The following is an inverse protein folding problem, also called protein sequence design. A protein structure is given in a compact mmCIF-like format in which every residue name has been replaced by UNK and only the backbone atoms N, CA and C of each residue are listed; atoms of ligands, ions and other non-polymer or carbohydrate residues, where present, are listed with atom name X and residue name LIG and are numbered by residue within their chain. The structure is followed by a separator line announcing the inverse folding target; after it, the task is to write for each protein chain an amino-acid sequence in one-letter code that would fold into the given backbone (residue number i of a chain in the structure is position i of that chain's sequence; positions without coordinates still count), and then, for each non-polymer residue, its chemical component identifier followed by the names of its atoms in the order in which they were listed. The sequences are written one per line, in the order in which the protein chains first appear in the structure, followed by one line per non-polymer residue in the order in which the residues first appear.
data_IF_275221265447
#
_entry.id   IF_275221265447
#
_cell.length_a   1.000
_cell.length_b   1.000
_cell.length_c   1.000
_cell.angle_alpha   90.00
_cell.angle_beta   90.00
_cell.angle_gamma   90.00
#
_symmetry.space_group_name_H-M   'P 1'
#
loop_
_entity.id
_entity.type
_entity.pdbx_description
1 polymer ?
#
# COMPACT_ATOMS: atom_id res chain seq x y z
N UNK A 1 21.89 2.49 6.05
CA UNK A 1 22.29 1.39 4.78
C UNK A 1 21.15 0.59 4.31
N UNK A 2 20.76 0.83 2.83
CA UNK A 2 19.85 -0.23 2.09
C UNK A 2 20.45 -2.00 2.51
N UNK A 3 19.57 -2.85 3.12
CA UNK A 3 19.54 -3.99 3.03
C UNK A 3 19.55 -4.99 2.26
N UNK A 4 18.59 -4.58 1.58
CA UNK A 4 17.58 -5.42 0.31
C UNK A 4 16.61 -6.21 1.52
N UNK A 5 15.84 -7.20 0.83
CA UNK A 5 15.03 -8.07 0.97
C UNK A 5 15.52 -9.04 2.51
N UNK A 6 14.68 -9.42 2.98
CA UNK A 6 14.96 -10.41 4.18
C UNK A 6 14.92 -11.59 4.36
N UNK A 7 14.39 -12.72 3.28
CA UNK A 7 14.08 -13.67 2.69
C UNK A 7 14.89 -14.70 3.07
N UNK A 8 16.14 -14.25 2.62
CA UNK A 8 17.19 -15.07 2.42
C UNK A 8 17.76 -15.00 3.53
N UNK A 9 18.64 -15.91 3.93
CA UNK A 9 19.62 -16.18 4.95
C UNK A 9 21.01 -15.04 5.01
N UNK A 10 21.12 -14.95 3.62
CA UNK A 10 22.24 -13.64 3.63
C UNK A 10 21.86 -12.37 3.90
N UNK A 11 20.41 -12.13 3.80
CA UNK A 11 19.80 -10.75 4.37
C UNK A 11 19.87 -10.95 5.45
N UNK A 12 19.65 -11.75 5.98
CA UNK A 12 19.68 -11.76 7.53
C UNK A 12 20.45 -11.36 8.43
N UNK A 13 21.70 -12.51 7.89
CA UNK A 13 23.58 -11.91 8.07
C UNK A 13 23.66 -10.61 8.14
N UNK A 14 23.54 -10.31 7.23
CA UNK A 14 23.81 -8.68 6.42
C UNK A 14 23.08 -7.76 7.42
N UNK A 15 21.49 -8.37 7.80
CA UNK A 15 20.82 -7.17 8.59
C UNK A 15 21.36 -7.40 10.18
N UNK A 16 21.79 -8.37 10.57
CA UNK A 16 22.08 -8.45 11.73
C UNK A 16 23.78 -7.87 12.22
N UNK A 17 24.83 -8.10 11.17
CA UNK A 17 25.67 -7.58 11.03
C UNK A 17 25.31 -6.18 11.40
N UNK A 18 24.73 -5.34 10.24
CA UNK A 18 24.29 -3.82 10.66
C UNK A 18 24.09 -3.75 11.77
N UNK A 19 23.25 -4.31 12.31
CA UNK A 19 22.54 -3.78 13.49
C UNK A 19 23.30 -3.70 14.80
N UNK A 20 24.77 -4.89 14.87
CA UNK A 20 25.68 -5.01 15.59
C UNK A 20 26.58 -3.87 15.06
N UNK A 21 27.37 -3.36 13.84
CA UNK A 21 27.73 -2.45 13.72
C UNK A 21 27.30 -1.18 13.69
N UNK A 22 26.23 -0.45 13.88
CA UNK A 22 25.75 0.53 14.01
C UNK A 22 25.36 0.83 15.55
N UNK A 23 25.27 -0.29 16.55
CA UNK A 23 24.88 -0.18 17.79
C UNK A 23 26.70 0.38 18.47
N UNK A 24 27.70 -0.66 17.73
CA UNK A 24 29.21 -0.41 18.17
C UNK A 24 29.46 1.27 18.13
N UNK A 25 29.26 1.61 16.59
CA UNK A 25 29.37 2.57 16.12
C UNK A 25 29.46 4.04 16.99
N UNK A 26 28.10 3.88 17.41
CA UNK A 26 27.28 5.04 17.77
C UNK A 26 27.28 4.83 19.47
N UNK A 27 28.10 3.33 19.49
CA UNK A 27 28.48 3.55 21.51
C UNK A 27 27.51 3.62 22.10
N UNK A 28 25.85 2.52 21.57
CA UNK A 28 24.67 2.40 22.46
C UNK A 28 24.47 0.98 22.36
N UNK A 29 23.31 0.86 23.31
CA UNK A 29 22.53 -0.58 23.03
C UNK A 29 20.87 -0.01 23.15
N UNK A 30 20.19 -0.72 21.97
CA UNK A 30 18.94 -0.65 22.13
C UNK A 30 18.10 -0.46 23.24
N UNK A 31 17.60 0.25 23.85
CA UNK A 31 16.63 -0.29 25.03
C UNK A 31 15.45 -0.76 24.52
N UNK A 32 15.22 -0.72 23.71
CA UNK A 32 13.63 -1.52 23.06
C UNK A 32 13.99 -1.32 21.62
N UNK A 33 12.80 -2.48 21.03
CA UNK A 33 12.84 -2.92 19.23
C UNK A 33 11.77 -2.47 18.93
N UNK A 34 11.87 -1.99 17.58
CA UNK A 34 10.72 -1.29 16.94
C UNK A 34 10.63 -2.12 15.76
N UNK A 35 9.10 -2.88 15.30
CA UNK A 35 9.28 -3.48 13.82
C UNK A 35 7.51 -3.58 13.84
N UNK A 36 7.37 -4.34 12.44
CA UNK A 36 5.93 -4.30 12.12
C UNK A 36 4.83 -5.17 12.50
N UNK A 37 3.68 -4.51 12.48
CA UNK A 37 2.17 -5.55 13.09
C UNK A 37 2.96 -7.14 12.53
N UNK A 38 2.99 -7.20 11.58
CA UNK A 38 3.06 -8.39 10.63
C UNK A 38 3.70 -9.50 11.69
N UNK A 39 3.14 -10.48 12.19
CA UNK A 39 3.92 -11.45 12.98
C UNK A 39 5.09 -12.52 11.81
N UNK A 40 4.31 -12.77 10.93
CA UNK A 40 5.24 -13.77 9.85
C UNK A 40 6.86 -12.60 9.28
N UNK A 41 7.03 -11.79 9.17
CA UNK A 41 8.30 -10.68 8.94
C UNK A 41 9.56 -11.52 9.75
N UNK A 42 10.43 -11.63 8.90
CA UNK A 42 11.87 -11.73 9.41
C UNK A 42 12.19 -11.21 10.16
N UNK A 43 12.38 -9.88 10.06
CA UNK A 43 12.85 -8.40 11.09
C UNK A 43 11.74 -8.48 12.62
N UNK A 44 10.53 -8.92 12.14
CA UNK A 44 9.69 -8.94 13.71
C UNK A 44 10.23 -10.25 14.49
N UNK A 45 10.37 -11.54 13.84
CA UNK A 45 10.59 -13.08 14.66
C UNK A 45 11.96 -12.40 15.06
N UNK A 46 12.74 -11.88 14.49
CA UNK A 46 14.23 -11.61 14.84
C UNK A 46 14.22 -10.86 16.04
N UNK A 47 13.38 -9.32 16.23
CA UNK A 47 13.28 -8.43 17.10
C UNK A 47 12.49 -8.94 18.84
N UNK A 48 11.69 -10.10 18.06
CA UNK A 48 11.27 -10.60 19.22
C UNK A 48 12.22 -11.68 19.93
N UNK A 49 13.49 -12.02 19.46
CA UNK A 49 14.25 -12.87 19.92
C UNK A 49 15.25 -12.31 20.47
N UNK A 50 15.48 -10.78 20.91
CA UNK A 50 17.13 -10.14 21.23
C UNK A 50 16.82 -9.74 22.74
N UNK A 51 15.95 -10.13 23.44
CA UNK A 51 15.63 -9.59 24.51
C UNK A 51 14.92 -8.58 25.18
N UNK A 52 15.27 -7.19 24.52
CA UNK A 52 14.76 -6.25 25.23
C UNK A 52 12.82 -6.18 24.52
N UNK A 53 12.23 -5.47 25.17
CA UNK A 53 10.86 -4.92 25.04
C UNK A 53 10.80 -4.22 23.64
N UNK A 54 9.88 -5.48 22.58
CA UNK A 54 9.36 -4.83 21.57
C UNK A 54 8.07 -4.04 21.01
N UNK A 55 8.17 -2.83 20.51
CA UNK A 55 6.93 -2.33 20.18
C UNK A 55 6.58 -2.65 18.44
N UNK A 56 5.57 -2.84 18.53
CA UNK A 56 4.94 -3.10 16.72
C UNK A 56 3.64 -2.21 16.74
N UNK A 57 4.34 -1.41 15.50
CA UNK A 57 3.89 -0.34 14.52
C UNK A 57 3.05 -0.64 13.28
N UNK A 58 1.66 -0.52 12.76
CA UNK A 58 1.01 -0.64 11.50
C UNK A 58 2.10 -0.49 10.40
N UNK A 59 2.11 -1.22 9.43
CA UNK A 59 2.65 -0.90 8.16
C UNK A 59 2.27 0.55 7.34
N UNK A 60 1.38 0.74 7.26
CA UNK A 60 0.64 1.74 6.84
C UNK A 60 0.48 3.33 7.76
N UNK A 61 0.48 2.83 8.84
CA UNK A 61 0.80 3.94 10.05
C UNK A 61 2.12 4.41 9.74
N UNK A 62 3.28 3.26 9.82
CA UNK A 62 4.73 3.83 9.61
C UNK A 62 4.74 4.91 8.61
N UNK A 63 4.16 4.15 7.38
CA UNK A 63 4.60 5.07 6.33
C UNK A 63 4.14 6.59 6.24
N UNK A 64 2.96 6.60 7.05
CA UNK A 64 1.80 8.11 7.20
C UNK A 64 3.30 8.65 8.63
N UNK A 65 3.34 8.15 9.05
CA UNK A 65 4.59 8.42 10.08
C UNK A 65 5.90 8.77 9.70
N UNK A 66 6.12 8.01 8.64
CA UNK A 66 7.82 8.53 8.01
C UNK A 66 7.65 9.82 7.44
N UNK A 67 6.02 10.40 6.15
CA UNK A 67 6.36 11.51 5.96
C UNK A 67 5.76 12.64 6.98
N UNK A 68 5.26 12.76 7.60
CA UNK A 68 4.81 13.33 9.09
C UNK A 68 6.07 13.70 9.62
N UNK A 69 7.16 13.00 9.91
CA UNK A 69 8.62 12.96 10.53
C UNK A 69 9.17 13.93 9.81
N UNK A 70 9.39 14.02 8.51
CA UNK A 70 9.75 14.84 7.17
C UNK A 70 9.36 16.11 7.42
N UNK A 71 8.48 16.67 7.78
CA UNK A 71 7.67 17.86 7.92
C UNK A 71 7.02 18.36 8.72
N UNK A 72 7.69 17.97 10.07
CA UNK A 72 7.36 18.56 11.59
C UNK A 72 6.68 19.87 11.87
N UNK A 73 6.64 20.67 10.56
CA UNK A 73 5.68 21.91 11.01
C UNK A 73 3.83 21.96 10.63
N UNK A 74 3.76 20.67 10.23
CA UNK A 74 2.44 20.19 9.80
C UNK A 74 1.88 19.19 11.20
N UNK A 75 0.56 19.79 11.79
CA UNK A 75 0.01 19.28 12.62
C UNK A 75 -1.25 18.24 12.81
N UNK A 76 -2.11 19.00 11.64
CA UNK A 76 -3.87 17.98 11.18
C UNK A 76 -2.69 17.72 9.50
N UNK A 77 -3.00 16.20 9.39
CA UNK A 77 -2.21 15.48 8.23
C UNK A 77 -3.94 14.46 7.84
N UNK A 78 -3.76 14.60 6.18
CA UNK A 78 -4.63 13.80 5.11
C UNK A 78 -3.50 12.75 4.78
N UNK A 79 -2.87 11.39 5.30
CA UNK A 79 -2.26 10.88 4.33
C UNK A 79 -2.71 9.58 3.48
N UNK A 80 -2.90 9.58 2.40
CA UNK A 80 -2.69 8.71 1.45
C UNK A 80 -1.29 7.44 1.84
N UNK A 81 -1.48 6.34 2.45
CA UNK A 81 -0.60 5.47 2.65
C UNK A 81 -0.86 4.36 1.40
N UNK A 82 -0.94 4.47 0.12
CA UNK A 82 -1.24 3.41 -0.91
C UNK A 82 0.39 2.79 -1.04
N UNK A 83 0.21 1.20 -0.78
CA UNK A 83 1.07 0.37 -1.57
C UNK A 83 0.48 -1.02 -2.03
N UNK A 84 1.63 -1.97 -1.97
CA UNK A 84 1.09 -3.48 -2.91
C UNK A 84 0.75 -4.44 -1.89
N UNK A 85 1.42 -3.89 -0.65
CA UNK A 85 0.63 -4.95 0.46
C UNK A 85 1.29 -4.83 2.05
N UNK A 86 0.24 -4.63 3.12
CA UNK A 86 1.02 -4.56 4.22
C UNK A 86 -0.27 -5.07 5.21
N UNK A 87 -0.10 -5.64 6.46
CA UNK A 87 -0.99 -6.23 7.13
C UNK A 87 -1.76 -4.94 7.90
N UNK A 88 -3.23 -5.46 7.80
CA UNK A 88 -3.99 -4.40 8.49
C UNK A 88 -4.45 -5.08 9.77
N UNK A 89 -4.94 -3.71 10.81
CA UNK A 89 -5.23 -3.81 12.35
C UNK A 89 -6.36 -5.23 12.58
N UNK A 90 -7.48 -5.20 11.29
CA UNK A 90 -8.17 -6.20 11.09
C UNK A 90 -8.09 -7.72 10.59
N UNK A 91 -6.67 -7.67 10.04
CA UNK A 91 -6.31 -8.74 9.37
C UNK A 91 -6.62 -9.31 7.81
N UNK A 92 -7.38 -8.11 7.62
CA UNK A 92 -7.09 -7.64 5.85
C UNK A 92 -5.97 -7.57 5.61
N UNK A 93 -5.68 -7.70 4.11
CA UNK A 93 -3.99 -6.69 3.47
C UNK A 93 -4.62 -5.04 2.88
N UNK A 94 -4.15 -5.15 3.70
CA UNK A 94 -4.27 -3.34 3.02
C UNK A 94 -3.03 -2.42 2.10
N UNK A 95 -3.19 -1.50 1.48
CA UNK A 95 -2.45 -1.09 0.55
C UNK A 95 -2.77 0.17 -0.30
N UNK A 96 -4.21 0.91 0.34
CA UNK A 96 -4.79 1.50 -0.27
C UNK A 96 -5.72 2.51 0.77
N UNK A 97 -5.34 2.71 1.44
CA UNK A 97 -5.35 3.31 2.93
C UNK A 97 -5.45 4.77 2.97
N UNK A 98 -6.15 5.88 3.44
CA UNK A 98 -5.61 7.32 3.75
C UNK A 98 -6.17 7.17 5.75
N UNK A 99 -5.28 7.61 6.02
CA UNK A 99 -5.33 8.07 7.60
C UNK A 99 -5.51 9.64 7.80
N UNK A 100 -6.47 10.14 8.91
CA UNK A 100 -6.40 11.44 9.25
C UNK A 100 -5.72 11.29 10.62
N UNK A 101 -5.07 12.91 10.99
CA UNK A 101 -4.13 12.72 12.37
C UNK A 101 -3.05 13.18 12.01
N UNK A 102 -2.34 12.51 13.22
CA UNK A 102 -0.52 13.07 13.13
C UNK A 102 -0.36 11.88 13.61
N UNK A 103 1.07 11.20 14.21
CA UNK A 103 1.86 10.36 14.43
C UNK A 103 1.25 10.04 16.10
N UNK A 104 1.24 8.74 16.55
CA UNK A 104 0.49 8.58 17.59
C UNK A 104 -0.73 8.57 17.53
N UNK A 105 -1.42 9.53 16.68
CA UNK A 105 -3.02 9.54 16.84
C UNK A 105 -3.47 9.43 15.42
N UNK A 106 -3.15 8.24 14.67
CA UNK A 106 -3.73 8.09 12.90
C UNK A 106 -5.22 7.55 13.66
N UNK A 107 -6.09 8.10 12.61
CA UNK A 107 -7.71 7.61 12.35
C UNK A 107 -7.30 6.88 10.87
N UNK A 108 -7.93 5.69 10.62
CA UNK A 108 -8.14 5.24 9.24
C UNK A 108 -9.52 5.80 9.17
N UNK A 109 -10.14 6.73 7.62
CA UNK A 109 -11.24 7.22 7.55
C UNK A 109 -11.34 7.11 5.68
N UNK A 110 -10.87 6.11 4.88
CA UNK A 110 -10.79 6.04 3.77
C UNK A 110 -10.03 4.91 3.35
N UNK A 111 -10.56 4.22 2.56
CA UNK A 111 -9.57 3.23 1.67
C UNK A 111 -10.45 2.98 0.27
N UNK A 112 -9.65 1.86 -0.75
CA UNK A 112 -10.47 1.81 -1.76
C UNK A 112 -11.50 0.61 -1.44
N UNK A 113 -12.57 0.31 -2.17
CA UNK A 113 -13.13 -0.76 -1.91
C UNK A 113 -12.61 -2.08 -1.60
N UNK A 114 -12.66 -3.28 -0.72
CA UNK A 114 -12.00 -4.36 -0.51
C UNK A 114 -12.51 -4.99 -1.87
N UNK A 115 -11.72 -6.13 -2.32
CA UNK A 115 -11.97 -7.25 -3.18
C UNK A 115 -11.10 -8.41 -2.65
N UNK A 116 -11.45 -9.50 -3.34
CA UNK A 116 -11.04 -10.87 -2.89
C UNK A 116 -10.11 -11.53 -3.66
N UNK A 117 -8.78 -11.92 -3.46
CA UNK A 117 -7.23 -11.76 -3.64
C UNK A 117 -7.05 -13.43 -3.71
N UNK A 118 -6.83 -14.27 -4.47
CA UNK A 118 -6.31 -15.35 -4.52
C UNK A 118 -4.80 -15.22 -4.51
N UNK A 119 -4.15 -16.25 -3.92
CA UNK A 119 -2.87 -17.23 -4.04
C UNK A 119 -1.75 -16.13 -3.41
N UNK A 120 -2.35 -15.61 -1.86
CA UNK A 120 -1.38 -14.95 -0.94
C UNK A 120 -0.10 -14.73 -1.79
N UNK A 121 0.79 -15.04 -1.57
CA UNK A 121 2.77 -13.94 -1.92
C UNK A 121 2.80 -14.42 -3.56
N UNK A 122 1.99 -15.09 -4.32
CA UNK A 122 1.85 -15.36 -5.46
C UNK A 122 1.46 -14.43 -6.22
N UNK A 123 0.62 -13.51 -5.80
CA UNK A 123 -0.27 -12.17 -6.07
C UNK A 123 0.56 -11.28 -6.61
N UNK A 124 2.12 -10.97 -5.83
CA UNK A 124 2.34 -10.15 -6.33
C UNK A 124 3.64 -10.30 -7.17
N UNK A 125 3.97 -11.83 -7.78
CA UNK A 125 4.07 -12.32 -9.18
C UNK A 125 3.66 -12.59 -10.20
N UNK A 126 2.30 -12.59 -10.23
CA UNK A 126 1.07 -13.45 -10.74
C UNK A 126 0.13 -12.13 -10.90
N UNK A 127 0.17 -10.96 -11.66
CA UNK A 127 -1.05 -10.16 -11.95
C UNK A 127 -2.21 -10.45 -12.37
N UNK A 128 -2.42 -11.65 -12.87
CA UNK A 128 -3.88 -12.38 -13.41
C UNK A 128 -4.59 -12.43 -12.66
N UNK A 129 -3.60 -12.83 -11.20
CA UNK A 129 -4.33 -12.83 -10.23
C UNK A 129 -5.50 -11.49 -9.34
N UNK A 130 -4.66 -10.62 -9.45
CA UNK A 130 -5.47 -9.78 -8.89
C UNK A 130 -6.27 -8.77 -10.24
N UNK A 131 -6.26 -9.19 -11.66
CA UNK A 131 -7.28 -9.03 -12.80
C UNK A 131 -8.25 -10.01 -13.01
N UNK A 132 -8.61 -11.23 -12.50
CA UNK A 132 -9.11 -12.49 -11.70
C UNK A 132 -10.00 -12.09 -10.46
N UNK A 133 -9.53 -11.39 -9.17
CA UNK A 133 -10.07 -11.08 -8.39
C UNK A 133 -11.13 -10.05 -8.49
N UNK A 134 -10.64 -9.14 -9.19
CA UNK A 134 -11.43 -7.72 -9.44
C UNK A 134 -12.71 -8.19 -10.80
N UNK A 135 -12.48 -9.07 -11.49
CA UNK A 135 -13.60 -9.42 -12.53
C UNK A 135 -14.50 -10.27 -11.99
N UNK A 136 -14.05 -11.29 -11.42
CA UNK A 136 -15.06 -12.59 -10.30
C UNK A 136 -15.88 -11.49 -9.38
N UNK A 137 -15.02 -10.70 -8.48
CA UNK A 137 -16.21 -9.75 -7.26
C UNK A 137 -17.07 -9.05 -8.32
N UNK A 138 -16.87 -8.35 -9.88
CA UNK A 138 -17.96 -7.56 -10.50
C UNK A 138 -18.76 -9.01 -11.26
N UNK A 139 -18.79 -10.09 -11.21
CA UNK A 139 -19.44 -11.54 -11.62
C UNK A 139 -18.90 -11.64 -13.16
N UNK A 140 -18.06 -10.66 -13.68
CA UNK A 140 -17.63 -10.57 -14.79
C UNK A 140 -16.68 -12.48 -15.60
N UNK A 141 -16.36 -12.56 -16.04
CA UNK A 141 -16.06 -13.90 -16.93
C UNK A 141 -14.39 -13.40 -16.90
N UNK A 142 -13.97 -14.42 -16.73
CA UNK A 142 -12.36 -13.85 -16.54
C UNK A 142 -11.35 -15.32 -16.83
N UNK A 143 -10.20 -15.81 -17.61
CA UNK A 143 -10.11 -17.09 -17.46
C UNK A 143 -8.49 -16.74 -16.91
N UNK A 144 -7.74 -17.57 -16.44
CA UNK A 144 -6.47 -17.75 -16.03
C UNK A 144 -5.45 -17.98 -16.82
N UNK A 145 -4.36 -17.84 -16.88
CA UNK A 145 -3.21 -18.13 -18.40
C UNK A 145 -3.29 -19.65 -18.66
N UNK A 146 -3.16 -20.11 -19.64
CA UNK A 146 -3.41 -21.56 -20.15
C UNK A 146 -2.40 -22.66 -19.55
N UNK A 147 -1.72 -21.88 -18.81
CA UNK A 147 -1.01 -23.21 -17.81
C UNK A 147 -1.21 -23.24 -16.55
N UNK A 148 -2.59 -22.34 -16.25
CA UNK A 148 -3.12 -22.68 -15.30
C UNK A 148 -4.20 -23.36 -15.07
N UNK A 149 -4.99 -24.05 -14.30
CA UNK A 149 -6.16 -24.79 -14.48
C UNK A 149 -7.21 -23.77 -14.00
N UNK A 150 -7.80 -23.22 -14.87
CA UNK A 150 -8.80 -21.96 -14.88
C UNK A 150 -10.04 -22.28 -14.01
N UNK A 151 -10.78 -23.60 -14.04
CA UNK A 151 -11.93 -24.43 -12.86
C UNK A 151 -11.42 -24.15 -11.68
N UNK A 152 -10.28 -24.80 -11.27
CA UNK A 152 -10.06 -24.76 -10.06
C UNK A 152 -9.56 -23.59 -8.84
N UNK A 153 -9.29 -22.87 -10.06
CA UNK A 153 -8.41 -21.39 -10.05
C UNK A 153 -10.17 -20.69 -9.10
N UNK A 154 -11.15 -20.55 -9.76
CA UNK A 154 -12.50 -19.45 -9.52
C UNK A 154 -12.98 -20.57 -8.85
N UNK A 155 -12.68 -21.90 -8.80
CA UNK A 155 -13.57 -22.65 -7.50
C UNK A 155 -12.95 -21.97 -6.29
N UNK A 156 -11.42 -22.06 -6.40
CA UNK A 156 -11.10 -21.70 -5.02
C UNK A 156 -11.09 -20.56 -4.58
N UNK A 157 -11.80 -19.51 -5.30
CA UNK A 157 -11.58 -18.11 -5.34
C UNK A 157 -13.03 -18.29 -4.51
N UNK A 158 -14.06 -18.49 -5.32
CA UNK A 158 -15.59 -18.61 -4.80
C UNK A 158 -15.57 -19.65 -3.45
N UNK A 159 -14.96 -20.62 -3.14
CA UNK A 159 -14.80 -21.31 -1.66
C UNK A 159 -14.22 -20.09 -0.74
N UNK A 160 -13.53 -19.50 -1.11
CA UNK A 160 -12.69 -18.87 -0.21
C UNK A 160 -11.46 -19.21 0.18
N UNK A 161 -10.91 -20.44 -0.51
CA UNK A 161 -9.17 -21.38 -0.13
C UNK A 161 -8.27 -20.22 -0.41
N UNK A 162 -7.61 -19.76 0.39
CA UNK A 162 -5.98 -19.65 0.08
C UNK A 162 -6.67 -18.44 -1.13
N UNK A 163 -8.06 -17.64 -0.04
CA UNK A 163 -8.23 -15.60 -0.27
C UNK A 163 -8.28 -14.56 0.89
N UNK A 164 -7.75 -13.76 0.40
CA UNK A 164 -7.69 -13.02 1.23
C UNK A 164 -8.35 -11.80 0.76
N UNK A 165 -8.80 -10.99 1.42
CA UNK A 165 -9.63 -9.31 1.41
C UNK A 165 -8.62 -8.56 1.53
N UNK A 166 -8.53 -7.55 0.12
CA UNK A 166 -7.27 -6.70 0.20
C UNK A 166 -7.95 -5.38 -0.45
N UNK A 167 -7.16 -3.91 -0.33
CA UNK A 167 -7.69 -2.97 -0.50
C UNK A 167 -6.69 -2.52 -1.31
N UNK A 168 -5.69 -3.14 -1.51
CA UNK A 168 -4.16 -2.50 -1.90
C UNK A 168 -4.51 -1.96 -3.65
N UNK A 169 -3.97 -0.73 -3.48
CA UNK A 169 -3.55 0.10 -4.74
C UNK A 169 -2.60 -0.61 -5.69
N UNK A 170 -1.94 -1.00 -5.13
CA UNK A 170 -0.29 -1.72 -5.92
C UNK A 170 -1.30 -2.86 -7.00
N UNK A 171 -2.59 -3.88 -5.96
CA UNK A 171 -2.87 -5.11 -6.64
C UNK A 171 -3.73 -4.21 -8.01
N UNK A 172 -4.50 -3.02 -8.05
CA UNK A 172 -5.37 -2.99 -8.60
C UNK A 172 -4.64 -1.86 -9.23
N UNK A 173 -3.09 -2.07 -9.33
CA UNK A 173 -2.21 -1.46 -10.73
C UNK A 173 -2.03 -3.05 -11.38
N UNK A 174 -1.84 -4.27 -10.49
CA UNK A 174 -1.12 -5.78 -10.94
C UNK A 174 -2.35 -5.66 -12.06
N UNK A 175 -3.51 -5.50 -11.34
CA UNK A 175 -5.14 -6.39 -12.33
C UNK A 175 -4.76 -5.45 -13.71
N UNK A 176 -4.85 -3.70 -13.58
CA UNK A 176 -4.98 -3.35 -14.42
C UNK A 176 -3.59 -3.24 -15.59
N UNK A 177 -1.95 -3.75 -15.24
CA UNK A 177 -0.89 -3.92 -16.17
C UNK A 177 -1.81 -5.56 -16.82
N UNK A 178 -2.17 -6.38 -15.72
CA UNK A 178 -2.83 -7.53 -16.73
C UNK A 178 -3.49 -7.61 -18.22
N UNK A 179 -4.76 -6.36 -17.34
CA UNK A 179 -6.02 -6.28 -18.36
C UNK A 179 -5.66 -5.62 -19.37
N UNK A 180 -4.80 -4.47 -19.27
CA UNK A 180 -4.31 -3.47 -20.52
C UNK A 180 -3.29 -4.52 -21.02
N UNK A 181 -2.09 -4.54 -20.80
CA UNK A 181 -0.77 -4.97 -21.66
C UNK A 181 -0.59 -6.39 -21.30
N UNK A 182 -1.73 -7.07 -21.04
CA UNK A 182 -1.31 -8.40 -21.31
C UNK A 182 -0.45 -9.10 -20.20
N UNK A 183 0.35 -8.81 -19.16
CA UNK A 183 0.91 -9.15 -18.32
C UNK A 183 0.93 -9.87 -16.86
N UNK A 184 1.11 -11.48 -17.67
CA UNK A 184 0.36 -11.96 -16.62
C UNK A 184 1.37 -12.76 -15.20
N UNK A 185 2.36 -12.68 -15.56
CA UNK A 185 3.58 -12.80 -14.67
C UNK A 185 4.87 -12.00 -14.75
N UNK A 186 5.53 -11.66 -13.63
CA UNK A 186 6.46 -10.37 -13.18
C UNK A 186 7.22 -11.02 -12.59
N UNK A 187 9.01 -10.83 -13.12
CA UNK A 187 10.32 -11.15 -12.13
C UNK A 187 10.93 -10.37 -10.81
N UNK A 188 9.93 -8.80 -10.90
CA UNK A 188 9.76 -8.62 -9.67
C UNK A 188 8.49 -7.75 -9.17
N UNK A 189 8.68 -7.31 -7.98
CA UNK A 189 7.41 -6.75 -7.54
C UNK A 189 7.40 -5.16 -7.82
N UNK A 190 6.22 -4.54 -8.14
CA UNK A 190 6.11 -3.63 -9.29
C UNK A 190 6.24 -3.60 -10.41
N UNK A 191 6.94 -4.41 -11.36
CA UNK A 191 6.82 -4.51 -12.71
C UNK A 191 5.75 -4.29 -13.02
N UNK A 192 4.62 -4.99 -13.15
CA UNK A 192 3.58 -4.63 -13.74
C UNK A 192 2.97 -3.15 -13.74
N UNK A 193 3.03 -2.45 -12.32
CA UNK A 193 2.92 -1.23 -12.30
C UNK A 193 3.40 -0.19 -13.17
N UNK A 194 4.92 -0.25 -13.11
CA UNK A 194 5.95 0.72 -13.87
C UNK A 194 5.77 0.05 -14.94
N UNK A 195 5.84 -0.69 -16.20
CA UNK A 195 5.02 -0.66 -17.35
C UNK A 195 3.79 -0.09 -17.58
N UNK A 196 2.88 -0.50 -16.66
CA UNK A 196 1.63 0.87 -16.83
C UNK A 196 1.79 1.62 -17.46
N UNK A 197 2.69 2.26 -15.78
CA UNK A 197 3.18 3.73 -15.93
C UNK A 197 4.01 4.21 -17.20
N UNK A 198 4.80 3.25 -17.51
CA UNK A 198 5.51 3.88 -19.01
C UNK A 198 4.63 3.75 -19.88
N UNK A 199 3.32 3.14 -19.63
CA UNK A 199 2.73 2.78 -21.20
C UNK A 199 1.52 4.31 -21.39
N UNK A 200 1.46 4.45 -19.99
CA UNK A 200 0.38 6.34 -19.91
C UNK A 200 1.27 7.32 -20.57
N UNK A 201 0.97 7.79 -22.18
CA UNK A 201 1.55 8.56 -22.59
C UNK A 201 1.26 10.09 -22.06
N UNK A 202 1.52 10.93 -21.36
CA UNK A 202 1.82 11.76 -20.10
C UNK A 202 0.96 13.01 -20.47
N UNK A 203 -0.06 12.97 -21.75
CA UNK A 203 -0.74 14.33 -22.28
C UNK A 203 -1.80 14.58 -21.47
N UNK A 204 -2.22 13.94 -20.06
CA UNK A 204 -2.95 14.74 -19.26
C UNK A 204 -4.27 15.46 -19.69
N UNK A 205 -5.16 14.68 -21.05
CA UNK A 205 -6.18 15.26 -21.73
C UNK A 205 -6.95 13.93 -21.99
N UNK A 206 -6.75 12.22 -20.95
CA UNK A 206 -7.50 11.59 -20.68
C UNK A 206 -9.19 11.45 -20.17
N UNK A 207 -10.26 11.65 -20.67
CA UNK A 207 -11.62 11.00 -20.16
C UNK A 207 -11.10 10.42 -18.07
N UNK A 208 -11.13 11.19 -17.57
CA UNK A 208 -10.98 10.26 -15.72
C UNK A 208 -12.38 9.60 -15.68
N UNK A 209 -12.29 8.57 -15.18
CA UNK A 209 -13.45 8.04 -14.57
C UNK A 209 -13.59 7.98 -13.34
N UNK A 210 -14.93 8.48 -12.86
CA UNK A 210 -15.32 8.57 -11.33
C UNK A 210 -15.28 7.26 -10.59
N UNK A 211 -14.86 7.21 -9.70
CA UNK A 211 -14.98 6.67 -8.57
C UNK A 211 -15.87 6.75 -7.56
N UNK A 212 -16.85 6.27 -7.45
CA UNK A 212 -17.81 6.80 -6.47
C UNK A 212 -17.29 6.31 -4.72
N UNK A 213 -17.31 7.70 -4.41
CA UNK A 213 -17.33 7.21 -2.82
C UNK A 213 -18.40 7.26 -1.64
N UNK A 214 -18.10 6.35 -0.95
CA UNK A 214 -19.35 6.17 -0.21
C UNK A 214 -18.85 5.76 1.22
N UNK A 215 -19.70 5.92 2.22
CA UNK A 215 -19.17 5.45 3.55
C UNK A 215 -19.76 3.79 3.62
N UNK A 216 -18.99 2.98 4.36
CA UNK A 216 -19.33 1.58 4.78
C UNK A 216 -19.94 1.60 6.01
N UNK A 217 -20.53 0.15 6.50
CA UNK A 217 -21.12 0.00 7.78
C UNK A 217 -20.17 0.49 9.25
N UNK A 218 -19.43 0.62 8.97
CA UNK A 218 -18.44 1.45 9.97
C UNK A 218 -18.26 3.49 9.95
N UNK A 219 -18.88 3.74 9.00
CA UNK A 219 -18.65 5.10 8.45
C UNK A 219 -17.28 5.30 7.77
N UNK A 220 -16.59 4.25 7.24
CA UNK A 220 -15.34 4.68 6.90
C UNK A 220 -15.65 4.33 5.57
N UNK A 221 -15.07 5.62 4.83
CA UNK A 221 -15.31 5.98 3.35
C UNK A 221 -14.57 4.80 2.12
N UNK A 222 -15.23 4.37 1.37
CA UNK A 222 -14.88 3.15 0.33
C UNK A 222 -14.85 3.76 -1.43
N UNK A 223 -13.61 3.86 -1.63
CA UNK A 223 -13.82 4.16 -3.50
C UNK A 223 -13.95 3.02 -4.33
N UNK A 224 -15.02 3.40 -4.92
CA UNK A 224 -15.58 1.91 -5.63
C UNK A 224 -14.70 1.88 -7.15
N UNK A 225 -13.71 1.11 -7.51
CA UNK A 225 -13.21 1.08 -8.50
C UNK A 225 -13.48 0.14 -9.72
N UNK A 226 -15.07 -0.39 -9.28
CA UNK A 226 -15.56 -1.34 -10.46
C UNK A 226 -15.91 -0.34 -11.64
N UNK A 227 -16.13 1.01 -12.00
CA UNK A 227 -16.33 1.78 -12.68
C UNK A 227 -14.86 1.93 -13.42
N UNK A 228 -13.47 0.94 -13.17
CA UNK A 228 -12.74 0.96 -13.99
C UNK A 228 -12.50 0.34 -14.61
N UNK A 229 -13.26 -1.02 -14.89
CA UNK A 229 -13.69 -2.50 -15.62
C UNK A 229 -13.52 -2.33 -17.11
N UNK A 230 -14.83 -1.32 -17.09
CA UNK A 230 -15.27 -1.28 -18.39
C UNK A 230 -14.32 -0.79 -19.58
N UNK A 231 -13.45 0.22 -18.97
CA UNK A 231 -12.23 0.92 -19.45
C UNK A 231 -10.97 0.31 -19.59
N UNK A 232 -10.97 -0.69 -18.49
CA UNK A 232 -9.44 -1.57 -18.94
C UNK A 232 -9.71 -2.54 -19.63
N UNK A 233 -10.66 -3.08 -19.76
CA UNK A 233 -10.84 -4.24 -20.81
C UNK A 233 -12.01 -3.99 -22.38
N UNK A 234 -11.91 -2.45 -22.62
CA UNK A 234 -12.10 -1.95 -23.74
C UNK A 234 -10.92 -1.64 -25.11
N UNK A 235 -11.34 -3.00 -25.87
CA UNK A 235 -9.86 -3.77 -26.83
C UNK A 235 -10.21 -2.31 -27.86
N UNK A 236 -11.62 -1.12 -28.13
CA UNK A 236 -11.59 -0.09 -28.52
C UNK A 236 -10.59 0.70 -28.94
N UNK A 237 -10.33 1.21 -27.42
CA UNK A 237 -9.09 1.96 -26.89
C UNK A 237 -7.81 1.56 -26.77
N UNK A 238 -6.73 2.29 -26.86
CA UNK A 238 -5.31 2.23 -26.61
C UNK A 238 -4.96 1.58 -25.48
N UNK A 239 -4.12 1.06 -25.18
CA UNK A 239 -3.18 0.24 -24.10
C UNK A 239 -3.10 1.46 -23.60
N UNK A 240 -2.34 2.49 -23.84
CA UNK A 240 -2.18 3.91 -23.53
C UNK A 240 -3.15 4.96 -23.10
N UNK A 241 -4.22 4.86 -23.74
CA UNK A 241 -5.75 5.68 -23.27
C UNK A 241 -6.20 5.04 -22.08
N UNK A 242 -6.11 3.54 -22.12
CA UNK A 242 -6.73 2.65 -20.94
C UNK A 242 -5.84 3.20 -19.94
N UNK A 243 -4.40 2.74 -19.96
CA UNK A 243 -3.69 3.14 -18.98
C UNK A 243 -3.75 4.64 -18.52
N UNK A 244 -3.08 6.05 -19.23
CA UNK A 244 -4.14 6.74 -18.61
C UNK A 244 -5.40 6.90 -17.70
N UNK A 245 -6.14 6.96 -18.34
CA UNK A 245 -7.46 7.15 -17.97
C UNK A 245 -7.41 6.16 -16.37
N UNK A 246 -6.83 5.20 -15.80
CA UNK A 246 -7.14 4.51 -14.32
C UNK A 246 -6.24 4.92 -14.15
N UNK A 247 -5.03 5.99 -14.06
CA UNK A 247 -4.07 6.71 -12.93
C UNK A 247 -4.55 8.34 -13.34
N UNK A 248 -5.09 8.77 -13.69
CA UNK A 248 -5.91 10.07 -13.50
C UNK A 248 -7.44 9.48 -12.87
N UNK A 249 -7.99 8.52 -13.58
CA UNK A 249 -8.97 8.60 -12.17
C UNK A 249 -8.48 8.57 -10.63
N UNK A 250 -7.26 7.54 -10.49
CA UNK A 250 -7.28 7.33 -9.32
C UNK A 250 -6.90 8.77 -8.63
N UNK A 251 -5.98 9.35 -9.59
CA UNK A 251 -5.49 10.77 -9.19
C UNK A 251 -6.95 11.61 -8.80
N UNK A 252 -7.69 12.25 -9.55
CA UNK A 252 -9.61 12.60 -9.33
C UNK A 252 -9.72 11.99 -7.41
N UNK A 253 -10.00 10.90 -8.07
CA UNK A 253 -10.18 10.18 -6.51
C UNK A 253 -9.51 10.32 -4.83
N UNK A 254 -8.69 10.65 -5.53
CA UNK A 254 -7.85 11.32 -4.08
C UNK A 254 -8.49 12.57 -3.79
N UNK A 255 -8.20 13.52 -5.12
CA UNK A 255 -8.78 14.97 -4.69
C UNK A 255 -9.97 14.62 -4.38
N UNK A 256 -11.26 14.11 -4.87
CA UNK A 256 -12.58 13.86 -4.20
C UNK A 256 -12.51 13.46 -2.80
N UNK A 257 -11.67 12.38 -2.81
CA UNK A 257 -12.05 12.47 -1.14
C UNK A 257 -11.10 13.08 -0.44
N UNK A 258 -10.09 13.94 -0.20
CA UNK A 258 -10.15 15.08 0.08
C UNK A 258 -11.07 16.24 0.45
N UNK A 259 -11.50 16.73 -0.66
CA UNK A 259 -12.45 17.56 -1.12
C UNK A 259 -14.08 17.08 0.56
N UNK A 260 -14.42 15.67 0.39
CA UNK A 260 -15.27 15.40 1.19
C UNK A 260 -14.65 15.31 2.33
N UNK A 261 -13.65 15.01 2.40
CA UNK A 261 -13.11 15.21 4.37
C UNK A 261 -12.75 16.05 4.47
N UNK A 262 -12.18 17.27 3.87
CA UNK A 262 -12.22 18.69 4.27
C UNK A 262 -13.45 19.63 4.91
N UNK A 263 -14.67 18.90 4.16
CA UNK A 263 -15.85 19.47 5.18
C UNK A 263 -16.43 19.23 6.45
N UNK A 264 -15.22 18.21 7.01
CA UNK A 264 -15.70 17.58 8.78
C UNK A 264 -14.09 17.63 9.29
N UNK A 265 -13.09 17.99 8.77
CA UNK A 265 -12.05 17.56 9.49
C UNK A 265 -10.82 18.64 9.12
N UNK A 266 -10.12 19.53 10.02
CA UNK A 266 -9.01 20.43 9.32
C UNK A 266 -8.34 19.79 8.30
N UNK A 267 -7.46 20.04 7.31
CA UNK A 267 -6.29 19.34 6.90
C UNK A 267 -5.19 21.07 6.13
N UNK A 268 -3.99 20.74 7.47
CA UNK A 268 -3.05 22.01 6.65
C UNK A 268 -1.99 20.72 5.73
N UNK A 269 -2.13 19.48 5.47
CA UNK A 269 -1.78 18.99 4.36
C UNK A 269 -2.19 17.58 3.99
N UNK A 270 -1.60 17.25 2.83
CA UNK A 270 -2.10 16.28 2.07
C UNK A 270 -0.72 15.13 1.88
N UNK A 271 -0.63 14.01 2.16
CA UNK A 271 0.59 13.42 2.34
C UNK A 271 0.45 12.52 1.22
N UNK A 272 0.77 11.86 0.39
CA UNK A 272 0.78 10.68 -0.61
C UNK A 272 2.27 9.83 -0.43
N UNK A 273 1.89 8.75 0.31
CA UNK A 273 3.31 8.03 0.21
C UNK A 273 3.08 6.56 0.41
N UNK A 274 3.68 5.44 0.74
CA UNK A 274 3.72 4.24 0.81
C UNK A 274 4.11 4.18 -1.58
N UNK A 275 4.52 2.53 -1.87
CA UNK A 275 5.45 2.66 -2.84
C UNK A 275 4.75 2.76 -4.14
N UNK A 276 3.15 2.91 -4.30
CA UNK A 276 2.56 3.53 -5.04
C UNK A 276 2.87 4.69 -5.63
N UNK A 277 3.73 5.48 -4.58
CA UNK A 277 3.35 7.23 -5.05
C UNK A 277 4.60 7.60 -5.58
N UNK A 278 5.65 6.27 -5.90
CA UNK A 278 6.70 6.23 -6.61
C UNK A 278 6.51 6.51 -8.41
N UNK A 279 5.28 5.89 -9.02
CA UNK A 279 4.44 6.08 -9.68
C UNK A 279 4.27 7.89 -10.29
N UNK A 280 4.84 8.41 -10.88
CA UNK A 280 5.39 9.73 -11.52
C UNK A 280 4.14 10.22 -12.14
N UNK A 281 3.82 9.81 -13.26
CA UNK A 281 2.08 9.92 -13.76
C UNK A 281 1.26 10.46 -12.58
N UNK A 282 0.67 9.26 -11.77
CA UNK A 282 0.18 9.33 -10.68
C UNK A 282 0.61 10.52 -9.33
N UNK A 283 1.27 10.65 -9.03
CA UNK A 283 2.10 11.42 -8.03
C UNK A 283 1.82 12.80 -8.41
N UNK A 284 2.57 13.25 -9.66
CA UNK A 284 2.39 14.50 -10.00
C UNK A 284 0.66 15.41 -10.59
N UNK A 285 -0.08 14.05 -11.02
CA UNK A 285 -1.56 14.17 -11.67
C UNK A 285 -2.20 14.81 -10.24
N UNK A 286 -1.74 13.82 -8.91
CA UNK A 286 -2.70 14.05 -7.56
C UNK A 286 -2.39 15.29 -7.35
N UNK A 287 -0.61 15.96 -7.39
CA UNK A 287 -0.38 16.70 -6.99
C UNK A 287 -1.47 18.37 -7.49
N UNK A 288 -1.02 18.38 -9.00
CA UNK A 288 -1.74 19.14 -9.20
C UNK A 288 -3.34 19.23 -9.43
N UNK A 289 -3.76 18.20 -8.91
CA UNK A 289 -5.52 18.12 -8.98
C UNK A 289 -5.66 18.40 -7.46
N UNK A 290 -4.86 18.49 -6.34
CA UNK A 290 -4.66 19.26 -5.26
C UNK A 290 -4.42 20.11 -4.87
N UNK A 291 -3.45 20.84 -5.58
CA UNK A 291 -3.36 22.22 -5.39
C UNK A 291 -4.09 22.94 -6.40
N UNK A 292 -4.54 22.79 -7.52
CA UNK A 292 -6.03 23.24 -7.80
C UNK A 292 -6.94 23.52 -6.98
N UNK A 293 -7.15 22.42 -6.64
CA UNK A 293 -8.29 22.65 -5.20
C UNK A 293 -8.20 23.76 -3.56
N UNK A 294 -6.89 23.81 -3.91
CA UNK A 294 -6.56 24.47 -2.72
C UNK A 294 -6.25 23.88 -1.71
N UNK A 295 -5.50 22.53 -1.90
CA UNK A 295 -4.58 21.81 -0.43
C UNK A 295 -2.98 21.69 -1.29
N UNK A 296 -2.56 22.09 0.00
CA UNK A 296 -0.91 21.62 0.08
C UNK A 296 -0.57 20.10 -0.02
N UNK A 297 -0.52 19.57 -1.35
CA UNK A 297 -0.14 18.42 -1.02
C UNK A 297 1.59 18.21 -0.84
N UNK A 298 1.68 17.27 -0.41
CA UNK A 298 3.33 16.74 0.04
C UNK A 298 3.80 15.28 -0.17
N UNK A 299 5.18 15.11 -0.85
CA UNK A 299 5.44 13.43 -0.73
C UNK A 299 6.95 13.49 -0.18
N UNK A 300 7.03 12.05 0.26
CA UNK A 300 8.42 12.13 0.83
C UNK A 300 9.56 12.59 0.07
N UNK A 301 10.91 13.17 0.59
CA UNK A 301 11.64 13.89 0.20
C UNK A 301 13.21 13.23 0.12
N UNK A 302 13.67 13.29 1.43
CA UNK A 302 14.85 12.57 1.85
C UNK A 302 14.32 11.21 2.54
N UNK A 303 12.77 10.70 2.95
CA UNK A 303 13.15 9.45 2.62
C UNK A 303 11.98 8.88 2.32
N UNK A 304 12.61 7.45 1.44
CA UNK A 304 11.63 6.42 0.52
C UNK A 304 10.32 6.42 0.91
N UNK A 305 9.45 6.84 0.10
CA UNK A 305 8.21 6.64 0.35
C UNK A 305 7.74 5.31 0.09
N UNK A 306 8.58 3.97 -0.43
CA UNK A 306 8.35 3.00 -0.34
C UNK A 306 8.94 2.02 1.13
N UNK A 307 9.17 0.85 1.61
CA UNK A 307 9.62 0.58 2.77
C UNK A 307 10.62 0.15 3.21
N UNK A 308 11.77 1.10 1.95
CA UNK A 308 12.68 1.50 2.35
C UNK A 308 12.68 3.02 3.81
N UNK A 309 11.84 3.22 3.77
CA UNK A 309 11.32 4.56 4.55
C UNK A 309 10.66 4.02 6.09
N UNK A 310 10.04 3.05 6.03
CA UNK A 310 9.58 2.03 7.49
C UNK A 310 10.26 2.40 8.67
N UNK A 311 11.36 1.81 8.54
CA UNK A 311 12.01 1.87 9.92
C UNK A 311 12.16 3.58 10.43
N UNK A 312 12.44 4.41 9.93
CA UNK A 312 11.95 5.96 10.24
C UNK A 312 10.84 5.88 10.84
N UNK A 313 10.00 5.81 10.02
CA UNK A 313 8.24 5.81 10.00
C UNK A 313 7.70 5.05 11.07
N UNK A 314 8.29 3.92 11.84
CA UNK A 314 8.41 3.30 12.96
C UNK A 314 8.65 3.88 14.29
N UNK A 315 10.07 4.49 14.27
CA UNK A 315 10.75 5.55 15.26
C UNK A 315 9.83 6.60 15.59
N UNK A 316 9.16 7.22 14.69
CA UNK A 316 8.57 8.47 14.49
C UNK A 316 7.41 8.44 15.46
N UNK A 317 6.34 7.15 15.01
CA UNK A 317 5.17 6.48 15.46
C UNK A 317 5.32 6.48 17.36
N UNK A 318 6.69 5.93 17.65
CA UNK A 318 6.28 5.48 19.27
C UNK A 318 6.86 6.30 19.77
N UNK A 319 7.69 7.29 19.31
CA UNK A 319 8.04 8.80 19.75
C UNK A 319 6.74 9.71 20.15
N UNK A 320 5.83 9.89 19.39
CA UNK A 320 4.56 10.32 19.65
C UNK A 320 3.44 9.40 19.96
N UNK A 321 4.14 8.17 20.71
CA UNK A 321 3.15 7.25 22.16
C UNK A 321 2.55 6.20 21.26
N UNK A 322 2.63 6.52 19.91
CA UNK A 322 1.96 5.09 19.07
C UNK A 322 2.37 3.73 19.26
N UNK A 323 2.00 2.82 18.51
CA UNK A 323 2.26 1.36 18.64
C UNK A 323 2.36 0.73 19.73
N UNK A 324 1.85 -0.99 19.52
CA UNK A 324 1.71 -1.79 20.34
C UNK A 324 2.33 -2.46 20.96
N UNK A 325 2.62 -2.67 22.53
CA UNK A 325 3.83 -3.46 22.69
C UNK A 325 3.38 -5.10 22.61
N UNK A 326 4.56 -5.54 21.96
CA UNK A 326 4.57 -7.33 21.58
C UNK A 326 4.36 -8.00 22.97
N UNK A 327 3.50 -8.64 23.84
CA UNK A 327 3.59 -9.39 24.62
C UNK A 327 4.80 -10.32 24.47
N UNK A 328 6.01 -10.36 26.04
CA UNK A 328 6.85 -11.26 25.91
C UNK A 328 6.06 -12.48 26.03
N UNK A 329 6.30 -13.10 25.60
CA UNK A 329 6.08 -15.22 25.96
C UNK A 329 6.56 -15.10 26.71
N UNK A 330 6.00 -15.29 27.82
CA UNK A 330 6.36 -15.59 29.36
C UNK A 330 6.58 -16.84 28.92
N UNK A 331 8.05 -17.74 28.99
CA UNK A 331 8.08 -19.40 29.06
C UNK A 331 7.72 -19.73 30.34
N UNK A 332 6.33 -20.28 30.02
CA UNK A 332 5.85 -21.37 30.61
C UNK A 332 5.79 -22.51 30.15
N UNK A 333 6.67 -23.38 30.64
CA UNK A 333 6.83 -24.70 30.09
C UNK A 333 6.65 -25.84 30.14
N UNK A 334 6.78 -26.47 29.48
CA UNK A 334 7.08 -28.09 30.02
C UNK A 334 8.09 -28.76 29.00
#
# INVERSE_FOLDING_TARGET
PHIGELDTRRGLDVFRQVVADLQTLYQTRAATLVCDLHPGFTARRWAEAQGPPVVAVQHHVSHASAIAGEYPEVENWLVFAWDGVGLGSDGDLWGGETFAGAPGRWQRVASLRPFHLLGGDRAAREPWRSAAGLMWEEGLEWRPPEDVASGPARQAWAQRINTHRTSAVGRLFDAAACLVLGIERVSFEGQGPMLLEAAADGTGDSEAVPLPLRPDGSGLLRADWSPLLPVLTDQKRSAMERAAILHESLAVQIADQVKTLATRINIDAVGLTGGVFQNKYLAEWAIKLLEAAGFRALLPAVIPASDGGLAYGQLIEVLYGGGTPVGMKTGTGN
#
